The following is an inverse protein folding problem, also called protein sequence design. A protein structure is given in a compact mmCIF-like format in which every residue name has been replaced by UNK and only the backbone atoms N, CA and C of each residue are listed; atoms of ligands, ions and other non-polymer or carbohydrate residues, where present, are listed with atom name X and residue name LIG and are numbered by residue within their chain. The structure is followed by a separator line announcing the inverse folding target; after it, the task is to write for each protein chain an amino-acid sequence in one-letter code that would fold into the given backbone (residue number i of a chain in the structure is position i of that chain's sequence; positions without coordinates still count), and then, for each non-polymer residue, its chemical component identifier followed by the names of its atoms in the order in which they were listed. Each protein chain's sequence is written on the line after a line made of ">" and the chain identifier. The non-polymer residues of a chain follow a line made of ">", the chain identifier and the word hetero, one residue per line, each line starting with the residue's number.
data_IF_253400784832
#
_entry.id   IF_253400784832
#
_cell.length_a   1.000
_cell.length_b   1.000
_cell.length_c   1.000
_cell.angle_alpha   90.00
_cell.angle_beta   90.00
_cell.angle_gamma   90.00
#
_symmetry.space_group_name_H-M   'P 1'
#
loop_
_entity.id
_entity.type
_entity.pdbx_description
1 polymer ?
#
# COMPACT_ATOMS: atom_id res chain seq x y z
N UNK A 1 2.03 0.32 17.35
CA UNK A 1 2.23 1.88 17.57
C UNK A 1 1.89 2.10 16.18
N UNK A 2 1.53 3.14 15.73
CA UNK A 2 2.27 3.63 14.36
C UNK A 2 3.45 4.46 14.09
N UNK A 3 4.37 3.98 14.44
CA UNK A 3 5.60 5.23 14.42
C UNK A 3 6.22 5.26 13.39
N UNK A 4 5.49 6.27 12.23
CA UNK A 4 5.87 6.70 11.19
C UNK A 4 6.05 8.38 11.14
N UNK A 5 7.04 8.99 10.76
CA UNK A 5 7.32 10.43 10.77
C UNK A 5 5.75 10.93 9.92
N UNK A 6 5.59 12.20 9.44
CA UNK A 6 4.52 13.32 8.93
C UNK A 6 3.93 12.50 7.49
N UNK A 7 5.55 12.17 6.81
CA UNK A 7 4.99 11.87 5.51
C UNK A 7 4.39 10.17 5.04
N UNK A 8 4.99 9.27 6.17
CA UNK A 8 4.67 8.17 6.30
C UNK A 8 2.84 8.04 6.96
N UNK A 9 2.58 8.99 8.00
CA UNK A 9 1.06 8.60 8.48
C UNK A 9 0.07 9.65 7.21
N UNK A 10 0.28 10.29 6.60
CA UNK A 10 -0.13 10.95 4.96
C UNK A 10 -0.18 9.85 4.25
N UNK A 11 1.18 8.98 3.42
CA UNK A 11 1.24 8.16 2.71
C UNK A 11 -0.17 6.88 3.26
N UNK A 12 0.01 6.32 4.60
CA UNK A 12 -0.93 5.56 4.95
C UNK A 12 -2.64 5.75 5.03
N UNK A 13 -2.81 6.73 5.48
CA UNK A 13 -4.51 7.67 5.58
C UNK A 13 -4.66 7.97 4.11
N UNK A 14 -4.34 8.12 3.29
CA UNK A 14 -4.49 8.69 1.86
C UNK A 14 -4.75 7.95 1.19
N UNK A 15 -4.53 5.96 1.17
CA UNK A 15 -4.93 5.30 0.77
C UNK A 15 -6.43 5.02 0.96
N UNK A 16 -6.56 5.12 2.35
CA UNK A 16 -7.96 4.98 2.84
C UNK A 16 -8.89 5.90 2.46
N UNK A 17 -7.98 7.31 2.62
CA UNK A 17 -9.11 8.44 2.08
C UNK A 17 -9.37 8.39 0.38
N UNK A 18 -8.51 7.62 -0.19
CA UNK A 18 -9.31 7.83 -1.42
C UNK A 18 -10.04 6.24 -1.71
N UNK A 19 -9.77 5.45 -1.44
CA UNK A 19 -10.44 3.89 -1.49
C UNK A 19 -11.87 4.43 -0.81
N UNK A 20 -12.07 5.50 0.08
CA UNK A 20 -13.65 6.00 0.24
C UNK A 20 -14.55 6.91 -1.01
N UNK A 21 -13.58 7.24 -2.06
CA UNK A 21 -14.34 7.59 -3.31
C UNK A 21 -14.10 9.32 -2.99
N UNK A 22 -14.56 10.10 -4.51
CA UNK A 22 -14.79 11.36 -4.31
C UNK A 22 -13.57 12.12 -4.39
N UNK A 23 -13.64 13.29 -4.49
CA UNK A 23 -12.75 13.97 -4.71
C UNK A 23 -11.33 15.03 -3.63
N UNK A 24 -10.96 13.79 -2.41
CA UNK A 24 -10.12 14.61 -1.18
C UNK A 24 -9.41 15.49 -1.61
N UNK A 25 -9.54 16.75 -0.68
CA UNK A 25 -8.78 18.22 -1.09
C UNK A 25 -7.06 17.28 0.30
N UNK A 26 -6.43 18.59 0.13
CA UNK A 26 -5.11 18.24 1.16
C UNK A 26 -5.56 18.58 2.70
N UNK A 27 -6.58 19.40 2.92
CA UNK A 27 -6.96 19.52 4.21
C UNK A 27 -7.80 17.90 4.90
N UNK A 28 -8.57 17.39 3.83
CA UNK A 28 -8.94 15.94 3.99
C UNK A 28 -7.78 15.08 4.44
N UNK A 29 -6.90 14.79 3.57
CA UNK A 29 -5.44 14.24 3.94
C UNK A 29 -4.65 14.65 5.31
N UNK A 30 -4.51 16.01 5.49
CA UNK A 30 -4.00 16.22 6.94
C UNK A 30 -4.67 16.15 7.99
N UNK A 31 -6.17 15.95 7.88
CA UNK A 31 -6.93 15.82 8.86
C UNK A 31 -6.96 14.20 9.10
N UNK A 32 -7.24 13.17 7.93
CA UNK A 32 -7.25 11.83 8.30
C UNK A 32 -5.45 11.51 8.67
N UNK A 33 -4.60 12.29 8.54
CA UNK A 33 -3.44 11.86 9.00
C UNK A 33 -3.08 12.80 10.21
N UNK A 34 -3.95 13.70 11.06
CA UNK A 34 -3.61 14.13 12.66
C UNK A 34 -2.71 14.78 12.39
N UNK A 35 -2.31 15.89 11.10
CA UNK A 35 -1.28 16.57 10.46
C UNK A 35 -2.13 18.06 10.11
N UNK A 36 -1.12 18.55 10.69
CA UNK A 36 -1.44 20.74 9.91
C UNK A 36 -1.65 20.73 9.14
N UNK A 37 -2.09 21.24 8.09
CA UNK A 37 -2.01 21.29 6.39
C UNK A 37 -0.50 22.38 6.08
N UNK A 38 0.31 23.10 6.90
CA UNK A 38 1.62 23.12 6.74
C UNK A 38 2.99 22.36 7.24
N UNK A 39 1.99 21.08 7.66
CA UNK A 39 3.45 19.88 8.14
C UNK A 39 2.78 19.21 6.68
N UNK A 40 1.89 19.37 6.20
CA UNK A 40 1.59 18.10 5.05
C UNK A 40 2.30 19.22 3.84
N UNK A 41 2.20 20.61 3.77
CA UNK A 41 3.40 20.77 2.72
C UNK A 41 4.58 20.52 2.67
N UNK A 42 5.36 20.31 4.08
CA UNK A 42 6.67 20.32 4.42
C UNK A 42 6.44 18.65 3.86
N UNK A 43 5.94 17.50 4.48
CA UNK A 43 6.24 16.35 3.64
C UNK A 43 5.99 15.83 1.88
N UNK A 44 5.12 17.02 1.65
CA UNK A 44 4.47 16.98 -0.21
C UNK A 44 4.60 18.01 -0.44
N UNK A 45 5.22 18.85 -1.67
CA UNK A 45 5.24 19.99 -2.72
C UNK A 45 3.85 20.24 -3.11
N UNK A 46 2.93 19.37 -3.22
CA UNK A 46 1.59 19.34 -3.94
C UNK A 46 0.68 18.35 -3.27
N UNK A 47 -0.78 18.01 -4.05
CA UNK A 47 -1.10 17.12 -4.17
C UNK A 47 -1.33 16.42 -4.82
N UNK A 48 -0.57 16.56 -6.15
CA UNK A 48 -0.03 15.80 -6.54
C UNK A 48 1.21 14.73 -6.57
N UNK A 49 2.11 15.51 -5.66
CA UNK A 49 3.26 14.70 -5.32
C UNK A 49 2.79 13.99 -4.17
N UNK A 50 1.88 13.87 -3.64
CA UNK A 50 1.03 12.54 -2.89
C UNK A 50 1.22 12.19 -3.61
N UNK A 51 0.01 11.78 -4.72
CA UNK A 51 -0.57 11.12 -5.73
C UNK A 51 0.44 10.12 -6.34
N UNK A 52 1.83 10.63 -6.73
CA UNK A 52 3.06 10.57 -7.27
C UNK A 52 3.46 9.21 -6.24
N UNK A 53 3.72 9.63 -5.02
CA UNK A 53 3.87 9.09 -3.92
C UNK A 53 3.63 7.75 -3.96
N UNK A 54 2.10 7.81 -3.82
CA UNK A 54 0.96 6.62 -3.69
C UNK A 54 1.34 5.59 -4.68
N UNK A 55 1.73 6.36 -6.09
CA UNK A 55 1.63 5.55 -7.09
C UNK A 55 3.08 4.57 -7.43
N UNK A 56 3.98 5.27 -6.71
CA UNK A 56 5.22 4.36 -6.61
C UNK A 56 4.93 3.05 -5.64
N UNK A 57 5.29 1.60 -6.07
CA UNK A 57 4.66 0.51 -5.55
C UNK A 57 5.94 0.49 -4.44
N UNK A 58 5.90 0.71 -3.40
CA UNK A 58 6.86 -0.12 -1.94
C UNK A 58 7.32 -1.48 -3.03
N UNK A 59 8.31 -1.66 -2.66
CA UNK A 59 9.03 -2.48 -2.75
C UNK A 59 8.13 -3.88 -2.07
N UNK A 60 8.05 -4.91 -2.97
CA UNK A 60 6.90 -5.93 -1.72
C UNK A 60 7.84 -6.18 -0.75
N UNK A 61 7.15 -6.59 0.65
CA UNK A 61 7.46 -6.53 1.95
C UNK A 61 7.80 -8.20 1.56
N UNK A 62 8.63 -8.68 2.45
CA UNK A 62 8.91 -10.08 2.29
C UNK A 62 7.77 -11.07 2.51
N UNK A 63 7.09 -10.91 2.98
CA UNK A 63 5.77 -11.70 3.32
C UNK A 63 5.47 -11.51 1.30
N UNK A 64 5.07 -10.82 0.59
CA UNK A 64 4.65 -11.04 -0.53
C UNK A 64 5.62 -11.29 -1.52
N UNK A 65 6.57 -10.82 -1.86
CA UNK A 65 8.18 -11.97 -2.37
C UNK A 65 8.05 -13.34 -1.91
N UNK A 66 7.74 -13.26 -0.85
CA UNK A 66 7.81 -15.08 -0.08
C UNK A 66 6.10 -15.76 -1.41
N UNK A 67 5.14 -14.81 -0.72
CA UNK A 67 4.18 -15.45 -2.01
C UNK A 67 3.80 -15.52 -3.16
N UNK A 68 4.79 -14.44 -3.75
CA UNK A 68 4.65 -14.42 -5.06
C UNK A 68 5.55 -15.62 -5.49
N UNK A 69 6.58 -15.83 -5.25
CA UNK A 69 7.93 -16.79 -5.56
C UNK A 69 6.99 -18.02 -5.12
N UNK A 70 6.30 -18.62 -4.05
CA UNK A 70 5.72 -19.72 -3.57
C UNK A 70 4.42 -19.80 -5.01
N UNK A 71 3.93 -19.22 -5.00
CA UNK A 71 2.77 -19.09 -6.51
C UNK A 71 3.88 -19.25 -7.92
N UNK A 72 4.79 -18.61 -7.99
CA UNK A 72 5.58 -19.12 -9.24
C UNK A 72 6.19 -20.40 -8.98
N UNK A 73 6.20 -21.19 -7.96
CA UNK A 73 6.49 -22.26 -7.84
C UNK A 73 5.41 -23.44 -8.06
N UNK A 74 4.53 -23.18 -7.61
CA UNK A 74 3.04 -23.62 -7.22
C UNK A 74 2.58 -23.47 -9.32
N UNK A 75 2.80 -22.78 -10.11
CA UNK A 75 2.46 -22.53 -11.27
C UNK A 75 3.40 -23.40 -12.28
N UNK A 76 4.32 -23.35 -11.76
CA UNK A 76 5.87 -24.02 -12.75
C UNK A 76 5.91 -25.71 -12.15
N UNK A 77 5.13 -25.74 -11.45
CA UNK A 77 4.92 -27.33 -11.05
C UNK A 77 3.40 -27.75 -11.13
N UNK A 78 2.42 -27.00 -11.35
CA UNK A 78 1.01 -27.31 -11.07
C UNK A 78 0.46 -27.78 -9.90
N UNK A 79 -0.59 -27.19 -9.86
CA UNK A 79 -1.24 -27.51 -8.74
C UNK A 79 -2.04 -29.23 -8.90
N UNK A 80 -1.95 -29.84 -9.83
CA UNK A 80 -2.06 -31.36 -10.30
C UNK A 80 -1.10 -32.16 -9.94
N UNK A 81 0.55 -31.72 -9.57
CA UNK A 81 1.05 -33.24 -8.72
C UNK A 81 0.60 -32.82 -7.64
N UNK A 82 -0.31 -32.42 -6.97
CA UNK A 82 -0.81 -33.16 -5.51
C UNK A 82 -2.32 -33.61 -5.78
N UNK A 83 -2.42 -34.47 -7.13
CA UNK A 83 -3.58 -35.19 -7.25
C UNK A 83 -4.11 -36.25 -6.06
N UNK A 84 -5.26 -36.04 -5.85
CA UNK A 84 -5.66 -37.62 -5.15
C UNK A 84 -5.81 -38.93 -5.14
N UNK A 85 -4.66 -38.98 -6.32
CA UNK A 85 -4.43 -40.50 -7.17
C UNK A 85 -3.81 -41.17 -5.30
N UNK A 86 -3.29 -40.76 -4.52
CA UNK A 86 -2.64 -41.32 -3.18
C UNK A 86 -3.39 -42.01 -2.46
N UNK A 87 -4.61 -41.57 -2.76
CA UNK A 87 -5.91 -41.44 -1.70
C UNK A 87 -6.77 -43.17 -1.83
N UNK A 88 -6.24 -44.17 -2.68
CA UNK A 88 -7.27 -44.97 -3.47
C UNK A 88 -6.17 -46.59 -2.67
#
# INVERSE_FOLDING_TARGET
>A
METGGPRERILTRARVVLAMGGRPTVEDFATAAGVSRASFYRAFKSRNALIEALNRVPEPDARERILAAALRMVGERGLGSLSMDDLA
#
